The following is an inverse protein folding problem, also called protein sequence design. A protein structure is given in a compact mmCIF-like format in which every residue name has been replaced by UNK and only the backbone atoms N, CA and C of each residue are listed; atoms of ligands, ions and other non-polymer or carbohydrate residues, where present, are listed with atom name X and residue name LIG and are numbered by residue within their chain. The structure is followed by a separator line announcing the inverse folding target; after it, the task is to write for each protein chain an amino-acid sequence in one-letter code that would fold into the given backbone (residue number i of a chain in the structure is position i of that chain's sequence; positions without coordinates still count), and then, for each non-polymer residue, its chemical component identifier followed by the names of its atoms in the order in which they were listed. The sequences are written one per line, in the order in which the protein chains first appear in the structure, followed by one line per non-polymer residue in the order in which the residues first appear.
data_IF_067507108327
#
_entry.id   IF_067507108327
#
_cell.length_a   1.000
_cell.length_b   1.000
_cell.length_c   1.000
_cell.angle_alpha   90.00
_cell.angle_beta   90.00
_cell.angle_gamma   90.00
#
_symmetry.space_group_name_H-M   'P 1'
#
loop_
_entity.id
_entity.type
_entity.pdbx_description
1 polymer ?
#
# COMPACT_ATOMS: atom_id res chain seq x y z
N UNK A 1 22.56 11.81 -11.87
CA UNK A 1 23.14 10.99 -10.90
C UNK A 1 22.41 11.33 -9.57
N UNK A 2 22.05 12.09 -8.92
CA UNK A 2 21.59 12.80 -7.78
C UNK A 2 20.31 12.20 -7.67
N UNK A 3 19.47 11.74 -8.38
CA UNK A 3 18.02 11.41 -9.02
C UNK A 3 17.65 9.99 -9.02
N UNK A 4 18.75 9.55 -9.40
CA UNK A 4 18.99 8.29 -9.62
C UNK A 4 18.86 7.12 -8.29
N UNK A 5 20.27 8.14 -7.64
CA UNK A 5 20.17 7.67 -6.38
C UNK A 5 19.05 7.53 -5.57
N UNK A 6 18.33 8.94 -5.29
CA UNK A 6 17.36 9.07 -4.16
C UNK A 6 16.29 8.12 -4.87
N UNK A 7 16.08 7.64 -6.18
CA UNK A 7 14.84 6.92 -6.99
C UNK A 7 14.73 5.71 -6.18
N UNK A 8 16.17 5.17 -6.50
CA UNK A 8 16.34 3.94 -6.24
C UNK A 8 16.69 3.43 -4.36
N UNK A 9 16.57 4.62 -3.89
CA UNK A 9 16.57 4.27 -2.03
C UNK A 9 15.28 4.21 -1.60
N UNK A 10 14.53 5.10 -2.36
CA UNK A 10 13.04 5.41 -1.96
C UNK A 10 12.18 3.85 -2.32
N UNK A 11 12.36 3.39 -3.83
CA UNK A 11 12.37 2.21 -4.23
C UNK A 11 12.05 1.06 -2.81
N UNK A 12 13.68 0.84 -2.48
CA UNK A 12 14.43 0.08 -1.71
C UNK A 12 13.73 0.58 -0.69
N UNK A 13 13.42 1.66 0.17
CA UNK A 13 12.59 1.82 1.59
C UNK A 13 10.97 1.46 1.53
N UNK A 14 10.19 1.77 0.33
CA UNK A 14 9.22 1.59 -0.23
C UNK A 14 8.83 -0.16 0.03
N UNK A 15 9.91 -1.12 -0.81
CA UNK A 15 9.57 -2.24 -1.09
C UNK A 15 10.16 -2.80 0.42
N UNK A 16 10.50 -2.62 1.26
CA UNK A 16 10.98 -2.86 2.78
C UNK A 16 10.12 -3.07 3.55
N UNK A 17 9.59 -1.53 3.45
CA UNK A 17 8.13 -1.20 4.15
C UNK A 17 7.42 -2.67 3.85
N UNK A 18 6.85 -2.97 2.55
CA UNK A 18 5.88 -3.86 1.82
C UNK A 18 6.47 -5.04 2.85
N UNK A 19 7.47 -5.72 2.49
CA UNK A 19 8.03 -6.73 3.31
C UNK A 19 7.90 -7.16 4.63
N UNK A 20 7.80 -6.02 5.29
CA UNK A 20 7.90 -5.73 7.02
C UNK A 20 6.43 -5.89 7.00
N UNK A 21 5.45 -5.09 6.53
CA UNK A 21 4.41 -4.94 6.86
C UNK A 21 3.64 -6.29 6.75
N UNK A 22 3.96 -7.27 5.58
CA UNK A 22 3.48 -8.61 5.28
C UNK A 22 3.95 -9.36 6.56
N UNK A 23 5.33 -9.51 6.50
CA UNK A 23 5.90 -10.29 7.85
C UNK A 23 5.00 -9.94 9.56
N UNK A 24 5.34 -8.65 9.98
CA UNK A 24 4.34 -8.61 10.86
C UNK A 24 2.83 -9.18 10.98
N UNK A 25 2.15 -8.48 9.63
CA UNK A 25 0.89 -8.89 9.81
C UNK A 25 0.61 -10.77 9.78
N UNK A 26 1.24 -11.52 8.98
CA UNK A 26 1.39 -13.03 8.85
C UNK A 26 1.82 -13.45 10.57
N UNK A 27 3.07 -12.92 10.90
CA UNK A 27 3.33 -13.19 12.47
C UNK A 27 2.52 -13.18 13.47
N UNK A 28 1.64 -12.25 13.17
CA UNK A 28 0.46 -11.92 14.50
C UNK A 28 -0.81 -13.09 13.69
N UNK A 29 -1.24 -13.62 12.77
CA UNK A 29 -2.15 -14.10 12.63
C UNK A 29 -1.82 -15.61 12.66
N UNK A 30 -0.56 -15.65 12.19
CA UNK A 30 0.32 -17.56 12.54
C UNK A 30 -0.36 -17.96 13.68
N UNK A 31 0.43 -17.59 15.34
CA UNK A 31 -0.34 -18.43 16.32
C UNK A 31 -1.77 -18.58 16.23
N UNK A 32 -3.24 -18.06 15.41
CA UNK A 32 -4.29 -18.50 16.03
C UNK A 32 -4.62 -19.43 14.76
N UNK A 33 -3.50 -19.97 13.63
CA UNK A 33 -3.86 -20.68 13.03
C UNK A 33 -3.14 -22.23 13.18
N UNK A 34 -2.38 -21.87 14.47
CA UNK A 34 -1.48 -22.88 14.82
C UNK A 34 0.10 -23.28 14.46
N UNK A 35 0.36 -22.16 13.85
CA UNK A 35 1.98 -21.87 12.74
C UNK A 35 2.65 -21.77 13.75
N UNK A 36 3.86 -21.77 13.77
CA UNK A 36 4.67 -22.27 14.54
C UNK A 36 6.15 -20.97 14.28
N UNK A 37 6.15 -21.12 12.81
CA UNK A 37 7.11 -20.41 11.83
C UNK A 37 6.76 -20.47 10.25
N UNK A 38 7.56 -19.04 9.48
CA UNK A 38 6.91 -18.90 8.13
C UNK A 38 8.27 -20.19 7.70
N UNK A 39 7.36 -20.52 6.41
CA UNK A 39 7.72 -21.33 5.28
C UNK A 39 8.46 -20.53 4.69
N UNK A 40 9.92 -20.97 4.23
CA UNK A 40 11.09 -20.13 3.19
C UNK A 40 10.21 -20.08 1.96
N UNK A 41 9.34 -20.90 1.20
CA UNK A 41 8.51 -20.38 0.12
C UNK A 41 7.60 -19.28 0.27
N UNK A 42 6.65 -19.33 1.73
CA UNK A 42 6.28 -17.72 1.68
C UNK A 42 7.20 -16.74 1.93
N UNK A 43 8.63 -16.98 2.43
CA UNK A 43 9.40 -15.70 2.16
C UNK A 43 9.55 -14.84 1.10
N UNK A 44 10.04 -15.61 0.37
CA UNK A 44 10.03 -15.66 -1.02
C UNK A 44 9.38 -14.74 -1.78
N UNK A 45 7.35 -15.75 -2.06
CA UNK A 45 6.35 -15.18 -2.10
C UNK A 45 6.30 -14.02 -1.81
N UNK A 46 6.82 -13.47 -0.13
CA UNK A 46 6.27 -12.24 -0.07
C UNK A 46 7.41 -10.83 0.10
N UNK A 47 9.24 -11.28 -0.36
CA UNK A 47 9.77 -10.67 -1.21
C UNK A 47 9.09 -10.07 -2.63
N UNK A 48 8.79 -11.22 -3.18
CA UNK A 48 8.06 -10.94 -4.87
C UNK A 48 7.11 -10.38 -4.97
N UNK A 49 6.04 -9.89 -4.37
CA UNK A 49 4.96 -9.08 -4.11
C UNK A 49 5.39 -8.36 -3.25
N UNK A 50 6.48 -8.18 -2.27
CA UNK A 50 6.96 -6.44 -1.93
C UNK A 50 7.21 -5.71 -3.41
N UNK A 51 8.21 -6.11 -4.18
CA UNK A 51 8.56 -5.19 -5.37
C UNK A 51 7.51 -5.37 -6.31
N UNK A 52 6.40 -5.92 -6.49
CA UNK A 52 5.87 -6.12 -7.45
C UNK A 52 5.10 -4.58 -7.10
N UNK A 53 4.69 -5.10 -5.56
CA UNK A 53 3.82 -3.45 -4.99
C UNK A 53 4.59 -2.22 -5.11
N UNK A 54 5.56 -2.32 -4.92
CA UNK A 54 6.34 -1.24 -4.91
C UNK A 54 6.25 -0.44 -6.44
N UNK A 55 6.80 -1.45 -7.53
CA UNK A 55 6.83 -1.00 -8.67
C UNK A 55 5.30 -0.68 -8.83
N UNK A 56 4.24 -0.82 -9.09
CA UNK A 56 3.17 -0.34 -9.24
C UNK A 56 2.42 0.45 -8.47
N UNK A 57 3.19 0.87 -6.88
CA UNK A 57 2.74 2.43 -6.43
C UNK A 57 3.88 3.01 -6.72
N UNK A 58 4.72 2.74 -7.07
CA UNK A 58 5.83 4.15 -7.62
C UNK A 58 5.39 4.64 -9.41
N UNK A 59 5.01 3.42 -10.17
CA UNK A 59 4.51 3.98 -11.28
C UNK A 59 3.18 4.99 -11.12
N UNK A 60 1.94 4.53 -10.33
CA UNK A 60 0.73 5.29 -10.51
C UNK A 60 1.39 6.80 -9.35
N UNK A 61 2.18 6.55 -8.27
CA UNK A 61 1.90 7.97 -7.58
C UNK A 61 3.33 8.55 -7.50
N UNK A 62 4.65 8.27 -8.10
CA UNK A 62 5.80 8.64 -7.99
C UNK A 62 6.22 9.07 -9.44
N UNK A 63 5.63 8.65 -10.59
CA UNK A 63 6.24 8.29 -11.90
C UNK A 63 5.10 9.55 -12.49
N UNK A 64 5.88 10.73 -13.75
CA UNK A 64 5.29 11.33 -14.06
C UNK A 64 4.14 10.50 -15.19
N UNK A 65 3.76 9.40 -15.51
CA UNK A 65 2.85 8.67 -16.49
C UNK A 65 1.53 9.38 -16.40
N UNK A 66 0.85 9.40 -14.39
CA UNK A 66 -0.15 10.18 -14.31
C UNK A 66 -0.35 10.86 -13.61
N UNK A 67 0.70 12.10 -14.00
CA UNK A 67 0.57 13.74 -13.01
C UNK A 67 -0.57 14.03 -13.58
N UNK A 68 -1.24 14.15 -14.19
CA UNK A 68 -2.12 14.74 -14.66
C UNK A 68 -3.73 14.47 -14.62
N UNK A 69 -3.56 12.97 -14.27
CA UNK A 69 -4.65 12.08 -13.68
C UNK A 69 -5.35 12.68 -12.44
N UNK A 70 -6.62 12.80 -11.97
CA UNK A 70 -7.17 12.76 -10.83
C UNK A 70 -7.18 12.16 -9.79
N UNK A 71 -6.91 11.83 -8.32
CA UNK A 71 -6.00 11.39 -7.10
C UNK A 71 -7.45 10.10 -7.17
N UNK A 72 -8.77 10.40 -7.17
CA UNK A 72 -9.46 9.20 -7.03
C UNK A 72 -9.37 8.20 -8.10
N UNK A 73 -9.42 9.04 -9.60
CA UNK A 73 -9.23 8.03 -10.89
C UNK A 73 -7.63 7.00 -10.58
N UNK A 74 -6.53 7.25 -10.26
CA UNK A 74 -5.63 6.73 -9.89
C UNK A 74 -5.75 5.77 -8.79
N UNK A 75 -6.82 5.94 -7.66
CA UNK A 75 -7.01 5.29 -6.24
C UNK A 75 -7.86 4.06 -7.34
N UNK A 76 -8.97 4.65 -8.29
CA UNK A 76 -10.03 3.09 -8.76
C UNK A 76 -8.78 2.10 -9.90
N UNK A 77 -7.50 3.04 -10.45
CA UNK A 77 -6.59 2.07 -11.58
C UNK A 77 -6.00 1.29 -10.63
N UNK A 78 -5.48 1.47 -9.23
CA UNK A 78 -4.46 0.79 -8.41
C UNK A 78 -5.07 -0.68 -7.70
N UNK A 79 -6.56 0.08 -7.72
CA UNK A 79 -7.40 -0.65 -7.32
C UNK A 79 -7.91 -2.29 -8.39
N UNK A 80 -8.02 -1.80 -9.52
CA UNK A 80 -8.57 -2.85 -10.67
C UNK A 80 -7.05 -3.30 -10.62
N UNK A 81 -5.75 -2.93 -10.60
CA UNK A 81 -3.82 -3.27 -10.92
C UNK A 81 -3.92 -4.33 -9.95
N UNK A 82 -4.23 -3.89 -8.21
CA UNK A 82 -4.39 -5.12 -7.58
C UNK A 82 -4.55 -6.24 -7.62
N UNK A 83 -6.68 -5.97 -7.53
CA UNK A 83 -7.14 -6.66 -8.05
C UNK A 83 -6.47 -8.19 -9.17
N UNK A 84 -6.52 -7.89 -9.83
CA UNK A 84 -5.78 -8.10 -11.56
C UNK A 84 -4.14 -9.01 -11.13
N UNK A 85 -3.54 -8.43 -10.25
CA UNK A 85 -2.05 -8.94 -9.80
C UNK A 85 -2.68 -10.23 -8.44
N UNK A 86 -3.46 -9.77 -7.39
CA UNK A 86 -3.66 -10.95 -6.66
C UNK A 86 -4.53 -12.03 -7.32
N UNK A 87 -5.44 -11.72 -8.49
CA UNK A 87 -6.03 -12.87 -8.91
C UNK A 87 -4.51 -13.65 -9.71
N UNK A 88 -4.03 -13.09 -10.57
CA UNK A 88 -2.81 -13.62 -10.89
C UNK A 88 -1.76 -14.48 -9.82
N UNK A 89 -1.52 -14.06 -8.85
CA UNK A 89 -0.97 -14.82 -8.01
C UNK A 89 -1.69 -15.71 -7.12
N UNK A 90 -2.34 -15.44 -7.34
CA UNK A 90 -3.54 -16.81 -6.45
C UNK A 90 -3.28 -18.05 -7.20
N UNK A 91 -3.54 -18.35 -8.42
CA UNK A 91 -2.99 -18.81 -9.53
C UNK A 91 -2.12 -19.27 -9.21
N UNK A 92 -0.47 -18.78 -9.36
CA UNK A 92 0.52 -19.48 -9.59
C UNK A 92 0.93 -19.72 -8.28
N UNK A 93 0.74 -19.47 -7.40
CA UNK A 93 0.86 -20.28 -5.79
C UNK A 93 -0.41 -20.88 -5.13
N UNK A 94 -0.64 -20.98 -5.89
CA UNK A 94 -2.12 -21.93 -5.68
C UNK A 94 -2.56 -21.45 -4.13
N UNK A 95 -3.36 -20.28 -3.67
CA UNK A 95 -3.21 -20.06 -2.25
C UNK A 95 -4.85 -20.85 -2.14
N UNK A 96 -5.86 -20.23 -2.61
CA UNK A 96 -6.98 -20.84 -2.92
C UNK A 96 -7.77 -21.39 -4.25
N UNK A 97 -8.59 -22.64 -4.00
CA UNK A 97 -9.76 -22.85 -5.13
C UNK A 97 -10.80 -22.12 -5.49
N UNK A 98 -9.88 -21.37 -6.57
CA UNK A 98 -10.79 -20.15 -7.96
C UNK A 98 -11.18 -20.99 -8.56
N UNK A 99 -11.62 -22.37 -9.01
CA UNK A 99 -12.80 -23.17 -9.54
C UNK A 99 -14.21 -22.74 -8.94
N UNK A 100 -14.34 -22.47 -7.64
CA UNK A 100 -15.56 -22.63 -7.01
C UNK A 100 -15.67 -20.83 -7.42
N UNK A 101 -16.84 -20.04 -8.14
CA UNK A 101 -16.73 -19.20 -7.97
C UNK A 101 -17.04 -18.33 -6.61
N UNK A 102 -17.63 -19.18 -5.89
CA UNK A 102 -17.67 -18.66 -4.09
C UNK A 102 -16.63 -18.20 -3.40
N UNK A 103 -15.56 -19.04 -3.88
CA UNK A 103 -14.11 -18.87 -2.80
C UNK A 103 -13.71 -17.25 -3.95
N UNK A 104 -13.60 -17.26 -4.74
CA UNK A 104 -13.31 -16.06 -5.85
C UNK A 104 -14.12 -14.93 -4.86
N UNK A 105 -15.26 -15.02 -5.21
CA UNK A 105 -16.03 -13.64 -4.51
C UNK A 105 -16.02 -13.42 -2.97
N UNK A 106 -15.92 -14.58 -2.28
CA UNK A 106 -15.29 -14.23 -0.61
C UNK A 106 -13.61 -13.87 -0.90
N UNK A 107 -13.04 -14.14 -0.76
CA UNK A 107 -11.57 -13.56 -1.15
C UNK A 107 -11.48 -11.81 -1.94
N UNK A 108 -12.23 -11.64 -2.97
CA UNK A 108 -12.30 -10.03 -3.50
C UNK A 108 -13.50 -9.15 -2.73
N UNK A 109 -14.00 -9.62 -1.75
CA UNK A 109 -14.92 -9.23 -1.23
C UNK A 109 -13.93 -8.67 0.18
N UNK A 110 -12.94 -9.72 0.75
CA UNK A 110 -12.04 -9.27 1.94
C UNK A 110 -10.92 -8.62 1.34
N UNK A 111 -10.58 -8.58 0.14
CA UNK A 111 -9.38 -7.48 -0.50
C UNK A 111 -9.87 -6.13 -0.58
N UNK A 112 -11.26 -5.94 -1.43
CA UNK A 112 -11.67 -4.95 -1.31
C UNK A 112 -11.92 -3.62 0.19
N UNK A 113 -12.40 -4.44 1.25
CA UNK A 113 -12.73 -4.21 2.49
C UNK A 113 -11.17 -3.42 2.79
N UNK A 114 -10.52 -4.63 3.03
CA UNK A 114 -8.84 -4.18 3.46
C UNK A 114 -8.40 -2.87 2.86
N UNK A 115 -8.62 -3.06 1.22
CA UNK A 115 -8.44 -1.69 0.53
C UNK A 115 -8.89 -0.47 1.01
N UNK A 116 -10.33 -0.17 0.79
CA UNK A 116 -10.52 0.45 1.39
C UNK A 116 -10.53 1.07 2.70
N UNK A 117 -10.14 0.57 3.53
CA UNK A 117 -9.85 0.62 4.74
C UNK A 117 -8.75 1.32 5.15
N UNK A 118 -7.64 0.68 3.98
CA UNK A 118 -6.29 1.19 4.30
C UNK A 118 -6.51 2.79 3.55
N UNK A 119 -6.81 2.96 2.60
CA UNK A 119 -7.03 4.22 1.62
C UNK A 119 -7.53 4.85 2.75
N UNK A 120 -8.92 4.87 3.20
CA UNK A 120 -9.55 5.81 3.65
C UNK A 120 -8.64 6.17 5.00
N UNK A 121 -7.83 5.40 5.91
CA UNK A 121 -7.22 5.57 6.84
C UNK A 121 -6.02 6.73 6.64
N UNK A 122 -5.46 6.44 5.01
CA UNK A 122 -4.34 7.38 4.80
C UNK A 122 -4.95 8.42 4.18
N UNK A 123 -6.17 8.65 3.80
CA UNK A 123 -7.44 9.79 3.31
C UNK A 123 -7.32 10.64 4.85
N UNK A 124 -7.68 9.70 6.09
CA UNK A 124 -7.95 10.79 6.94
C UNK A 124 -6.55 11.31 7.88
N UNK A 125 -5.74 10.21 7.33
CA UNK A 125 -4.27 10.79 8.13
C UNK A 125 -4.07 12.16 7.75
N UNK A 126 -4.05 11.97 5.90
CA UNK A 126 -3.64 13.57 5.77
C UNK A 126 -5.03 14.29 5.80
N UNK A 127 -6.00 14.50 5.84
CA UNK A 127 -6.56 15.18 6.05
C UNK A 127 -6.38 15.75 7.58
N UNK A 128 -6.39 15.24 8.66
CA UNK A 128 -6.11 15.36 10.30
C UNK A 128 -4.59 16.16 10.14
N UNK A 129 -3.86 16.23 9.67
CA UNK A 129 -2.16 16.74 8.90
C UNK A 129 -2.47 18.09 8.21
N UNK A 130 -3.54 18.26 7.30
CA UNK A 130 -3.89 19.48 6.66
C UNK A 130 -3.79 20.09 7.50
N UNK A 131 -4.80 19.92 8.46
CA UNK A 131 -5.65 20.47 9.22
C UNK A 131 -4.71 21.25 10.33
N UNK A 132 -3.75 20.31 11.01
CA UNK A 132 -2.78 21.22 11.64
C UNK A 132 -1.43 21.76 10.98
N UNK A 133 -1.43 21.50 9.95
CA UNK A 133 -0.37 22.27 9.17
C UNK A 133 -1.26 23.68 8.80
N UNK A 134 -2.37 23.79 8.65
CA UNK A 134 -3.30 25.39 8.57
C UNK A 134 -3.49 26.03 9.92
N UNK A 135 -3.25 25.21 10.93
CA UNK A 135 -3.73 25.71 12.28
C UNK A 135 -2.09 26.46 12.44
N UNK A 136 -1.00 25.65 12.33
CA UNK A 136 0.69 25.91 12.51
C UNK A 136 0.57 27.30 11.75
N UNK A 137 0.38 27.88 10.42
CA UNK A 137 0.23 28.53 9.45
C UNK A 137 -0.72 29.75 10.06
N UNK A 138 -1.70 29.42 10.83
CA UNK A 138 -2.54 30.77 11.10
C UNK A 138 -1.63 31.27 12.40
N UNK A 139 -1.18 30.68 13.48
CA UNK A 139 -0.45 31.06 14.83
C UNK A 139 0.70 31.65 14.30
N UNK A 140 1.53 30.98 12.96
CA UNK A 140 2.43 31.62 12.66
C UNK A 140 2.13 33.37 12.20
N UNK A 141 1.16 33.40 11.42
CA UNK A 141 0.90 34.75 10.94
C UNK A 141 0.18 35.89 12.08
N UNK A 142 -0.42 35.17 12.76
CA UNK A 142 -0.63 35.87 13.93
C UNK A 142 0.27 36.35 14.80
N UNK A 143 1.38 35.76 14.89
CA UNK A 143 2.30 35.95 15.73
C UNK A 143 3.78 37.16 15.24
N UNK A 144 3.49 37.09 13.71
CA UNK A 144 4.03 37.92 12.96
C UNK A 144 3.22 39.30 12.75
N UNK A 145 1.90 39.49 13.12
CA UNK A 145 1.33 40.68 13.10
C UNK A 145 1.19 41.46 14.30
N UNK A 146 1.81 40.52 15.46
CA UNK A 146 2.09 40.88 17.00
C UNK A 146 3.10 42.04 17.45
N UNK A 147 4.30 41.52 16.83
CA UNK A 147 5.58 42.32 16.38
C UNK A 147 5.86 42.82 15.75
N UNK A 148 4.40 44.03 15.14
CA UNK A 148 4.55 45.23 14.68
C UNK A 148 3.41 46.03 15.61
#
# INVERSE_FOLDING_TARGET
MKEFFKNTLEIKIITCMFFTSQVVIYTLIAPFLGEKSIHLSLIWQMIFISIILTLLQYVIYASNIFMKVKTWIKIIIHYLLLVFIGYILAIIFNWFDLSSGNNFTIALSIFTVCFISFTGSIALYNKVSGERFNEKLKLYKSSKFDDK
#
